data_IF_389402491020
#
_entry.id   IF_389402491020
#
_cell.length_a   1.000
_cell.length_b   1.000
_cell.length_c   1.000
_cell.angle_alpha   90.00
_cell.angle_beta   90.00
_cell.angle_gamma   90.00
#
_symmetry.space_group_name_H-M   'P 1'
#
loop_
_entity.id
_entity.type
_entity.pdbx_description
1 polymer ?
#
# COMPACT_ATOMS: atom_id res chain seq x y z
N UNK A 1 62.29 -23.56 31.63
CA UNK A 1 61.49 -23.53 30.37
C UNK A 1 59.97 -23.48 30.32
N UNK A 2 59.35 -21.85 29.86
CA UNK A 2 58.09 -21.98 29.91
C UNK A 2 57.81 -21.91 28.05
N UNK A 3 57.34 -23.19 27.82
CA UNK A 3 56.98 -23.20 25.82
C UNK A 3 55.66 -22.16 25.45
N UNK A 4 56.33 -21.56 24.41
CA UNK A 4 55.35 -21.05 23.71
C UNK A 4 54.70 -21.94 22.88
N UNK A 5 53.22 -21.46 23.02
CA UNK A 5 52.77 -21.99 21.82
C UNK A 5 52.56 -21.49 20.62
N UNK A 6 52.28 -21.81 19.32
CA UNK A 6 52.70 -21.22 17.84
C UNK A 6 50.87 -20.80 17.74
N UNK A 7 51.21 -20.06 17.13
CA UNK A 7 49.74 -19.01 16.43
C UNK A 7 49.66 -20.18 14.85
N UNK A 8 48.25 -20.41 14.80
CA UNK A 8 48.10 -21.04 13.21
C UNK A 8 47.35 -20.26 12.39
N UNK A 9 47.99 -19.58 11.46
CA UNK A 9 47.33 -18.41 10.66
C UNK A 9 45.78 -18.94 10.15
N UNK A 10 44.75 -18.65 10.41
CA UNK A 10 43.15 -18.94 9.55
C UNK A 10 43.61 -18.35 8.12
N UNK A 11 44.15 -19.29 7.33
CA UNK A 11 43.70 -18.03 5.99
C UNK A 11 41.88 -18.28 5.77
N UNK A 12 41.68 -17.00 5.73
CA UNK A 12 40.23 -16.61 5.15
C UNK A 12 40.20 -16.93 3.50
N UNK A 13 39.36 -18.30 3.04
CA UNK A 13 38.73 -18.30 1.66
C UNK A 13 38.18 -17.03 0.65
N UNK A 14 39.24 -17.38 -0.44
CA UNK A 14 38.23 -16.46 -1.33
C UNK A 14 37.11 -16.81 -1.61
N UNK A 15 35.89 -16.64 -0.81
CA UNK A 15 34.33 -16.49 -1.87
C UNK A 15 34.10 -15.74 -2.73
N UNK A 16 33.82 -15.84 -3.83
CA UNK A 16 33.14 -15.65 -5.03
C UNK A 16 31.83 -14.64 -4.64
N UNK A 17 31.91 -13.32 -5.31
CA UNK A 17 30.70 -12.21 -5.46
C UNK A 17 29.61 -12.80 -5.73
N UNK A 18 28.32 -13.19 -5.43
CA UNK A 18 27.12 -13.66 -5.68
C UNK A 18 26.74 -12.03 -5.51
N UNK A 19 26.64 -11.58 -7.36
CA UNK A 19 26.39 -10.80 -8.07
C UNK A 19 24.51 -10.20 -7.22
N UNK A 20 24.91 -8.99 -6.33
CA UNK A 20 23.31 -7.98 -5.80
C UNK A 20 22.79 -7.57 -7.70
N UNK A 21 22.33 -8.33 -8.26
CA UNK A 21 21.27 -7.69 -9.56
C UNK A 21 20.49 -6.81 -8.93
N UNK A 22 20.25 -5.65 -9.25
CA UNK A 22 18.79 -4.30 -8.49
C UNK A 22 19.48 -3.21 -8.08
N UNK A 23 19.88 -2.46 -9.35
CA UNK A 23 19.86 -0.82 -9.38
C UNK A 23 18.86 -0.48 -8.75
N UNK A 24 18.94 0.14 -7.67
CA UNK A 24 18.09 0.56 -6.68
C UNK A 24 18.31 2.23 -6.36
N UNK A 25 18.64 3.17 -7.42
CA UNK A 25 19.87 4.32 -6.83
C UNK A 25 18.51 5.31 -6.85
N UNK A 26 18.90 5.81 -5.72
CA UNK A 26 18.17 7.83 -5.68
C UNK A 26 17.10 7.83 -4.89
N UNK A 27 16.98 7.39 -3.07
CA UNK A 27 17.58 8.54 -2.46
C UNK A 27 18.36 8.33 -1.01
N UNK A 28 18.80 6.73 -1.39
CA UNK A 28 19.18 6.08 0.13
C UNK A 28 20.92 6.10 -0.14
N UNK A 29 21.15 6.69 -0.63
CA UNK A 29 22.74 6.48 -1.06
C UNK A 29 23.84 7.47 0.18
N UNK A 30 22.52 8.00 0.73
CA UNK A 30 23.52 8.87 1.82
C UNK A 30 23.53 8.37 3.23
N UNK A 31 22.90 7.29 3.63
CA UNK A 31 23.12 6.46 4.36
C UNK A 31 23.79 5.96 5.17
N UNK A 32 25.04 6.26 5.76
CA UNK A 32 26.25 5.67 6.20
C UNK A 32 25.92 5.31 7.61
N UNK A 33 26.01 3.84 8.11
CA UNK A 33 26.70 3.25 9.10
C UNK A 33 28.08 3.34 9.12
N UNK A 34 28.75 3.44 10.15
CA UNK A 34 29.81 3.42 10.42
C UNK A 34 29.86 2.04 11.63
N UNK A 35 29.83 0.90 11.50
CA UNK A 35 29.71 -0.18 12.69
C UNK A 35 31.67 -0.78 12.85
N UNK A 36 32.58 -0.16 11.91
CA UNK A 36 33.27 -0.94 11.68
C UNK A 36 33.79 -2.54 10.86
N UNK A 37 32.31 -2.94 10.76
CA UNK A 37 32.12 -4.04 9.94
C UNK A 37 31.07 -3.84 8.60
N UNK A 38 31.61 -3.93 7.77
CA UNK A 38 31.08 -3.96 6.24
C UNK A 38 29.54 -4.84 6.00
N UNK A 39 29.10 -6.19 6.53
CA UNK A 39 28.20 -6.99 6.84
C UNK A 39 27.19 -6.42 7.50
N UNK A 40 27.71 -5.68 8.97
CA UNK A 40 26.18 -5.02 9.47
C UNK A 40 26.06 -3.54 8.92
N UNK A 41 26.80 -3.10 8.63
CA UNK A 41 27.04 -1.88 7.81
C UNK A 41 25.30 -2.31 6.61
N UNK A 42 26.11 -3.29 5.99
CA UNK A 42 25.05 -3.35 4.86
C UNK A 42 23.43 -3.97 5.46
N UNK A 43 23.66 -4.93 6.61
CA UNK A 43 22.13 -5.32 7.17
C UNK A 43 21.27 -4.13 7.54
N UNK A 44 22.01 -2.94 8.05
CA UNK A 44 21.46 -1.72 8.61
C UNK A 44 21.05 -1.20 7.69
N UNK A 45 21.42 -0.92 6.19
CA UNK A 45 21.10 -0.19 5.48
C UNK A 45 19.78 -1.04 4.98
N UNK A 46 19.92 -2.30 4.95
CA UNK A 46 18.83 -2.64 4.38
C UNK A 46 17.33 -2.99 5.17
N UNK A 47 17.74 -2.89 6.21
CA UNK A 47 16.78 -2.64 7.67
C UNK A 47 16.03 -0.90 7.29
N UNK A 48 16.99 0.00 6.97
CA UNK A 48 16.13 1.39 7.02
C UNK A 48 15.64 1.07 5.28
N UNK A 49 15.79 0.56 4.31
CA UNK A 49 15.15 0.28 3.26
C UNK A 49 14.03 -0.25 3.35
N UNK A 50 13.83 -1.12 4.18
CA UNK A 50 12.60 -1.81 4.32
C UNK A 50 11.34 -0.69 5.29
N UNK A 51 11.80 -0.27 6.03
CA UNK A 51 11.30 0.83 6.83
C UNK A 51 11.14 1.92 6.07
N UNK A 52 11.54 2.17 5.16
CA UNK A 52 11.30 3.18 4.27
C UNK A 52 10.37 3.20 2.86
N UNK A 53 10.24 1.35 2.72
CA UNK A 53 9.84 0.94 1.79
C UNK A 53 8.09 0.93 2.39
N UNK A 54 7.79 0.47 3.69
CA UNK A 54 6.82 0.64 4.20
C UNK A 54 5.82 1.82 4.30
N UNK A 55 6.76 2.81 4.29
CA UNK A 55 5.97 4.29 4.43
C UNK A 55 6.16 4.74 3.02
N UNK A 56 6.66 4.77 1.88
CA UNK A 56 6.31 4.70 0.88
C UNK A 56 5.01 4.01 0.30
N UNK A 57 5.00 2.75 0.40
CA UNK A 57 3.59 1.83 0.01
C UNK A 57 2.29 2.31 0.81
N UNK A 58 2.30 3.03 2.25
CA UNK A 58 1.78 3.41 3.08
C UNK A 58 0.89 4.53 2.32
N UNK A 59 1.96 5.64 2.14
CA UNK A 59 1.95 6.57 1.80
C UNK A 59 1.05 6.69 0.15
N UNK A 60 1.37 6.08 -0.83
CA UNK A 60 0.88 5.62 -2.14
C UNK A 60 -0.62 5.22 -1.35
N UNK A 61 -0.85 4.20 -0.75
CA UNK A 61 -1.92 3.80 0.01
C UNK A 61 -3.14 5.24 -0.04
N UNK A 62 -2.65 5.78 0.93
CA UNK A 62 -3.23 7.47 1.48
C UNK A 62 -3.27 7.66 0.31
N UNK A 63 -3.01 7.64 -0.94
CA UNK A 63 -3.03 9.28 -1.78
C UNK A 63 -4.02 8.00 -2.51
N UNK A 64 -3.99 6.98 -3.09
CA UNK A 64 -5.12 6.29 -3.72
C UNK A 64 -6.39 6.44 -3.31
N UNK A 65 -6.26 5.98 -1.72
CA UNK A 65 -7.52 6.24 -0.91
C UNK A 65 -8.50 7.40 -1.56
N UNK A 66 -7.17 8.75 -1.32
CA UNK A 66 -8.15 10.40 -1.75
C UNK A 66 -8.21 10.07 -2.94
N UNK A 67 -7.64 9.64 -3.75
CA UNK A 67 -8.99 9.89 -5.17
C UNK A 67 -9.55 9.09 -5.41
N UNK A 68 -10.12 7.80 -4.46
CA UNK A 68 -11.14 7.15 -4.92
C UNK A 68 -12.40 6.99 -3.73
N UNK A 69 -12.09 8.13 -2.96
CA UNK A 69 -12.56 8.43 -1.84
C UNK A 69 -13.14 9.97 -1.92
N UNK A 70 -12.56 10.17 -2.38
CA UNK A 70 -12.98 12.48 -2.46
C UNK A 70 -13.28 12.41 -3.78
N UNK A 71 -11.92 12.40 -4.10
CA UNK A 71 -12.01 12.65 -5.90
C UNK A 71 -12.68 12.03 -6.73
N UNK A 72 -12.64 11.33 -6.96
CA UNK A 72 -13.90 10.17 -8.13
C UNK A 72 -15.25 10.91 -7.71
N UNK A 73 -15.72 10.63 -6.57
CA UNK A 73 -17.28 11.09 -6.74
C UNK A 73 -17.47 12.79 -6.78
N UNK A 74 -16.70 13.33 -6.23
CA UNK A 74 -16.70 14.79 -7.03
C UNK A 74 -16.47 15.32 -8.42
N UNK A 75 -15.42 13.93 -9.16
CA UNK A 75 -15.59 13.92 -10.47
C UNK A 75 -16.64 13.91 -11.54
N UNK A 76 -17.17 12.84 -10.69
CA UNK A 76 -18.66 12.19 -11.22
C UNK A 76 -19.60 13.06 -11.11
N UNK A 77 -19.94 13.41 -9.90
CA UNK A 77 -20.89 14.98 -10.02
C UNK A 77 -20.59 15.79 -11.05
N UNK A 78 -19.08 16.87 -11.18
CA UNK A 78 -19.10 18.11 -11.83
C UNK A 78 -19.22 17.17 -13.02
N UNK A 79 -18.73 16.51 -13.70
CA UNK A 79 -19.18 15.40 -15.10
C UNK A 79 -20.57 15.87 -15.11
N UNK A 80 -21.30 15.08 -14.07
CA UNK A 80 -22.73 14.78 -15.15
C UNK A 80 -23.20 16.21 -14.35
N UNK A 81 -23.11 17.14 -13.93
CA UNK A 81 -23.66 18.57 -13.78
C UNK A 81 -23.18 19.25 -15.38
N UNK A 82 -21.97 19.10 -15.71
CA UNK A 82 -21.55 19.62 -16.99
C UNK A 82 -22.36 18.95 -18.09
N UNK A 83 -23.14 17.71 -18.21
CA UNK A 83 -23.91 16.83 -18.93
C UNK A 83 -25.44 17.12 -18.86
N UNK A 84 -25.50 17.80 -18.06
CA UNK A 84 -27.32 18.51 -17.85
C UNK A 84 -27.81 17.65 -17.04
N UNK A 85 -27.34 16.26 -16.49
CA UNK A 85 -27.46 15.18 -15.67
C UNK A 85 -26.48 14.87 -14.23
N UNK A 86 -27.47 14.52 -13.08
CA UNK A 86 -27.36 14.14 -12.33
C UNK A 86 -26.74 12.69 -12.05
N UNK A 87 -25.51 12.11 -11.83
CA UNK A 87 -24.59 10.59 -12.26
C UNK A 87 -25.19 10.49 -11.06
N UNK A 88 -25.30 11.23 -9.80
CA UNK A 88 -25.32 10.68 -8.30
C UNK A 88 -26.57 10.35 -7.98
N UNK A 89 -27.51 10.58 -8.41
CA UNK A 89 -28.85 11.00 -7.84
C UNK A 89 -29.37 9.52 -6.90
N UNK A 90 -30.17 10.30 -6.17
CA UNK A 90 -30.28 8.71 -5.15
C UNK A 90 -31.53 8.43 -5.94
N UNK A 91 -31.57 7.05 -5.10
CA UNK A 91 -32.32 5.73 -5.80
C UNK A 91 -33.94 6.08 -5.95
N UNK A 92 -34.78 5.40 -6.21
CA UNK A 92 -35.95 5.59 -6.75
C UNK A 92 -36.63 5.41 -4.98
N UNK A 93 -35.86 4.94 -4.31
CA UNK A 93 -36.33 4.47 -2.70
C UNK A 93 -35.62 5.95 -1.87
N UNK A 94 -35.01 6.74 -2.41
CA UNK A 94 -34.37 7.77 -1.20
C UNK A 94 -33.47 7.16 -1.02
N UNK A 95 -33.01 6.10 -1.50
CA UNK A 95 -31.46 6.28 -0.45
C UNK A 95 -30.63 6.48 -1.53
N UNK A 96 -29.36 6.73 -0.59
CA UNK A 96 -27.73 7.28 -0.87
C UNK A 96 -27.28 6.42 -2.05
N UNK A 97 -26.91 7.35 -3.11
CA UNK A 97 -26.27 6.77 -4.48
C UNK A 97 -25.30 5.67 -4.31
N UNK A 98 -24.81 4.26 -4.75
CA UNK A 98 -24.01 3.39 -4.67
C UNK A 98 -22.63 4.34 -4.03
N UNK A 99 -21.85 5.16 -5.33
CA UNK A 99 -21.02 5.71 -5.39
C UNK A 99 -20.44 6.22 -4.06
N UNK A 100 -21.32 7.50 -3.55
CA UNK A 100 -21.67 7.61 -2.62
C UNK A 100 -21.26 7.03 -1.30
N UNK A 101 -22.17 6.32 -1.18
CA UNK A 101 -22.17 4.76 0.02
C UNK A 101 -20.74 4.51 0.05
N UNK A 102 -19.93 3.66 -1.03
CA UNK A 102 -18.81 3.54 -0.99
C UNK A 102 -17.81 4.48 -0.52
N UNK A 103 -18.07 5.84 -1.28
CA UNK A 103 -17.17 6.96 -0.56
C UNK A 103 -16.79 6.77 0.46
N UNK A 104 -17.92 6.94 1.74
CA UNK A 104 -18.22 7.28 3.10
C UNK A 104 -17.44 5.79 4.20
N UNK A 105 -17.35 5.05 3.10
CA UNK A 105 -16.98 3.78 3.90
C UNK A 105 -15.65 4.11 3.67
N UNK A 106 -14.93 4.19 2.37
CA UNK A 106 -13.48 4.53 2.23
C UNK A 106 -13.15 5.72 2.78
N UNK A 107 -13.53 6.69 2.75
CA UNK A 107 -13.09 7.83 3.95
C UNK A 107 -12.87 7.61 5.11
N UNK A 108 -13.68 6.73 5.95
CA UNK A 108 -12.84 5.90 7.55
C UNK A 108 -11.76 5.13 7.14
N UNK A 109 -11.67 4.21 6.05
CA UNK A 109 -10.45 3.88 5.58
C UNK A 109 -9.60 4.76 5.63
N UNK A 110 -9.72 5.88 4.95
CA UNK A 110 -8.26 7.03 4.29
C UNK A 110 -7.88 7.10 5.94
N UNK A 111 -8.95 7.42 6.76
CA UNK A 111 -8.30 8.38 8.24
C UNK A 111 -7.60 7.71 8.89
N UNK A 112 -8.39 6.20 8.85
CA UNK A 112 -7.49 5.77 10.26
C UNK A 112 -5.51 5.03 8.88
N UNK A 113 -5.49 5.29 8.06
CA UNK A 113 -4.42 4.91 7.56
C UNK A 113 -3.56 6.14 7.15
N UNK A 114 -4.14 7.38 7.14
CA UNK A 114 -3.34 8.78 7.16
C UNK A 114 -3.17 8.93 8.99
N UNK A 115 -3.66 8.32 10.14
CA UNK A 115 -3.40 8.52 11.15
C UNK A 115 -2.19 7.18 11.41
N UNK A 116 -2.24 5.96 10.82
CA UNK A 116 -0.88 5.46 10.47
C UNK A 116 0.19 6.02 9.98
N UNK A 117 0.15 6.26 8.59
CA UNK A 117 0.89 7.27 7.82
C UNK A 117 1.66 8.22 8.45
N UNK A 118 0.84 9.19 9.30
CA UNK A 118 1.78 10.33 10.07
C UNK A 118 2.62 9.93 11.23
N UNK A 119 2.06 8.46 12.12
CA UNK A 119 3.43 8.06 12.69
C UNK A 119 4.23 7.63 12.24
N UNK A 120 4.15 6.33 11.21
CA UNK A 120 5.00 5.79 10.54
C UNK A 120 6.44 6.87 9.71
N UNK A 121 5.56 8.22 9.17
CA UNK A 121 6.30 9.44 8.40
C UNK A 121 7.59 10.11 9.69
N UNK A 122 6.53 10.20 11.03
CA UNK A 122 7.29 10.65 12.19
C UNK A 122 8.60 9.61 12.44
N UNK A 123 8.31 8.23 12.56
CA UNK A 123 9.36 7.57 13.02
C UNK A 123 10.21 7.32 11.85
N UNK A 124 10.10 7.80 10.81
CA UNK A 124 10.85 7.55 9.35
C UNK A 124 12.05 8.88 9.67
N UNK A 125 11.20 10.32 9.44
CA UNK A 125 12.05 11.23 10.36
C UNK A 125 12.99 11.16 11.13
N UNK A 126 13.29 10.16 11.70
CA UNK A 126 14.23 10.03 13.39
C UNK A 126 14.70 8.19 13.36
N UNK A 127 14.47 7.94 12.17
CA UNK A 127 14.86 6.33 11.93
C UNK A 127 16.58 6.24 12.15
N UNK A 128 16.67 5.35 13.19
CA UNK A 128 17.98 4.55 13.46
C UNK A 128 17.46 2.92 13.35
N UNK A 129 18.53 2.24 12.61
CA UNK A 129 18.41 0.90 11.82
C UNK A 129 19.48 0.01 13.45
N UNK A 130 20.35 0.74 14.33
CA UNK A 130 20.60 0.37 15.24
C UNK A 130 19.53 -0.20 16.42
N UNK A 131 18.47 0.18 16.23
CA UNK A 131 17.61 0.42 17.37
C UNK A 131 15.85 0.64 16.60
N UNK A 132 15.36 -0.45 16.04
CA UNK A 132 14.54 -0.09 15.02
C UNK A 132 13.31 -0.84 15.37
N UNK A 133 12.23 0.04 15.24
CA UNK A 133 11.22 0.20 16.22
C UNK A 133 9.88 0.56 15.51
N UNK A 134 9.66 0.12 14.11
CA UNK A 134 8.38 0.12 13.38
C UNK A 134 6.96 -0.23 13.60
N UNK A 135 7.55 -1.68 14.62
CA UNK A 135 6.37 -2.21 15.65
C UNK A 135 5.53 -1.62 16.49
N UNK A 136 5.98 -0.39 16.60
CA UNK A 136 5.42 0.44 17.85
C UNK A 136 4.28 1.43 17.17
N UNK A 137 4.75 1.75 15.80
CA UNK A 137 3.50 2.19 15.09
C UNK A 137 2.39 1.66 14.77
N UNK A 138 2.49 0.51 14.38
CA UNK A 138 1.43 -0.62 13.81
C UNK A 138 0.49 -0.77 15.35
N UNK A 139 1.31 -1.15 15.92
CA UNK A 139 0.66 -1.77 17.69
C UNK A 139 -0.25 -0.05 18.38
N UNK A 140 0.50 0.90 18.35
CA UNK A 140 -0.10 2.06 18.28
C UNK A 140 -1.43 2.45 17.54
N UNK A 141 -1.49 1.83 16.00
CA UNK A 141 -2.58 1.96 15.02
C UNK A 141 -3.19 1.00 15.22
N UNK A 142 -3.35 -0.23 15.68
CA UNK A 142 -4.44 -1.75 15.79
C UNK A 142 -5.70 -0.88 16.30
N UNK A 143 -6.18 -0.30 17.10
CA UNK A 143 -7.10 0.75 16.70
C UNK A 143 -8.06 1.24 16.12
N UNK A 144 -7.17 1.61 15.21
CA UNK A 144 -8.19 2.66 13.75
C UNK A 144 -8.17 1.24 13.35
N UNK A 145 -7.52 0.65 12.93
CA UNK A 145 -7.38 -0.53 12.13
C UNK A 145 -9.25 -0.84 12.04
N UNK A 146 -9.76 -1.14 12.83
CA UNK A 146 -11.04 -1.79 13.40
C UNK A 146 -12.14 -1.08 12.11
N UNK A 147 -11.54 0.17 12.34
CA UNK A 147 -12.83 1.21 11.16
C UNK A 147 -12.59 0.62 9.61
N UNK A 148 -11.87 -0.25 9.63
CA UNK A 148 -11.82 -0.38 8.05
C UNK A 148 -12.95 -1.85 7.70
N UNK A 149 -13.13 -2.45 9.01
CA UNK A 149 -13.90 -3.80 8.89
C UNK A 149 -15.22 -3.19 8.44
N UNK A 150 -15.74 -2.87 8.40
CA UNK A 150 -17.76 -2.04 7.81
C UNK A 150 -17.30 -1.97 6.34
N UNK A 151 -16.16 -1.62 5.39
CA UNK A 151 -15.67 -1.61 4.20
C UNK A 151 -15.02 -3.05 4.03
N UNK A 152 -14.36 -3.94 4.57
CA UNK A 152 -13.57 -4.89 4.31
C UNK A 152 -15.00 -5.94 4.07
N UNK A 153 -16.14 -5.90 4.73
CA UNK A 153 -16.87 -7.11 5.08
C UNK A 153 -17.54 -6.88 3.38
N UNK A 154 -18.02 -5.85 3.14
CA UNK A 154 -19.03 -5.65 2.49
C UNK A 154 -18.38 -5.20 0.96
N UNK A 155 -16.82 -5.29 0.93
CA UNK A 155 -15.68 -5.02 -0.27
C UNK A 155 -16.31 -5.86 -1.19
N UNK A 156 -16.25 -7.22 -1.70
CA UNK A 156 -17.02 -7.91 -3.06
C UNK A 156 -18.15 -7.36 -3.18
N UNK A 157 -19.16 -6.93 -2.68
CA UNK A 157 -20.39 -6.84 -3.17
C UNK A 157 -20.60 -5.16 -3.77
N UNK A 158 -19.50 -4.37 -3.12
CA UNK A 158 -19.71 -3.08 -3.31
C UNK A 158 -18.63 -2.58 -4.98
N UNK A 159 -17.80 -3.49 -5.45
CA UNK A 159 -17.17 -4.28 -6.71
C UNK A 159 -18.64 -4.20 -7.69
N UNK A 160 -19.37 -5.74 -7.38
CA UNK A 160 -20.16 -6.56 -7.96
C UNK A 160 -21.12 -5.17 -8.25
N UNK A 161 -21.98 -4.53 -7.40
CA UNK A 161 -22.88 -3.68 -7.42
C UNK A 161 -22.13 -2.47 -8.00
N UNK A 162 -20.68 -1.77 -8.34
CA UNK A 162 -20.54 -0.97 -8.90
C UNK A 162 -20.14 -1.24 -10.62
N UNK A 163 -19.51 -2.40 -10.55
CA UNK A 163 -19.65 -3.00 -12.18
C UNK A 163 -21.07 -3.00 -12.58
N UNK A 164 -22.07 -3.97 -11.67
CA UNK A 164 -23.81 -3.66 -12.38
C UNK A 164 -23.97 -1.80 -12.65
N UNK A 165 -23.95 -0.90 -11.93
CA UNK A 165 -24.35 0.39 -12.07
C UNK A 165 -23.46 0.54 -13.18
N UNK A 166 -22.35 0.19 -13.83
CA UNK A 166 -21.45 0.82 -15.03
C UNK A 166 -21.78 0.16 -16.10
N UNK A 167 -22.22 -1.17 -15.76
CA UNK A 167 -23.08 -1.55 -16.84
C UNK A 167 -24.12 -1.35 -17.66
N UNK A 168 -24.93 -0.64 -16.72
CA UNK A 168 -26.49 0.07 -16.42
C UNK A 168 -26.59 0.85 -17.18
N UNK A 169 -25.49 2.44 -16.32
CA UNK A 169 -25.46 3.38 -16.95
C UNK A 169 -24.09 3.57 -17.93
N UNK A 170 -24.35 3.89 -18.93
CA UNK A 170 -23.12 4.34 -20.62
C UNK A 170 -22.40 5.44 -20.01
N UNK A 171 -23.19 6.85 -19.68
CA UNK A 171 -22.94 7.64 -19.34
C UNK A 171 -21.87 8.09 -17.75
N UNK A 172 -22.22 7.28 -17.11
CA UNK A 172 -21.56 6.99 -15.95
C UNK A 172 -20.44 6.35 -15.95
N UNK A 173 -20.27 5.08 -16.99
CA UNK A 173 -19.19 4.34 -17.43
C UNK A 173 -18.25 5.31 -18.24
N UNK A 174 -18.80 6.26 -19.06
CA UNK A 174 -18.08 7.48 -19.62
C UNK A 174 -17.13 8.16 -18.98
N UNK A 175 -17.84 8.70 -17.99
CA UNK A 175 -17.29 9.45 -16.97
C UNK A 175 -15.94 8.68 -16.24
N UNK A 176 -16.80 7.47 -16.03
CA UNK A 176 -15.55 7.03 -14.96
C UNK A 176 -13.90 6.49 -15.55
N UNK A 177 -14.72 6.38 -17.04
CA UNK A 177 -13.04 5.73 -17.57
C UNK A 177 -12.62 6.89 -18.20
N UNK A 178 -12.87 8.20 -18.07
CA UNK A 178 -12.31 9.74 -17.92
C UNK A 178 -11.26 9.74 -16.83
N UNK A 179 -12.06 8.89 -15.83
CA UNK A 179 -10.51 9.09 -14.58
C UNK A 179 -9.61 8.24 -14.71
N UNK A 180 -8.66 8.69 -14.73
CA UNK A 180 -6.99 7.60 -15.45
C UNK A 180 -7.25 7.02 -13.29
N UNK A 181 -8.15 5.79 -13.28
CA UNK A 181 -8.19 4.92 -12.32
C UNK A 181 -6.76 4.16 -12.75
N UNK A 182 -5.96 4.40 -11.59
CA UNK A 182 -4.55 3.60 -10.91
C UNK A 182 -5.12 2.44 -10.58
N UNK A 183 -5.00 0.81 -11.16
CA UNK A 183 -5.00 -0.43 -11.21
C UNK A 183 -4.61 -0.23 -9.44
N UNK A 184 -5.72 -0.26 -8.14
CA UNK A 184 -4.78 -1.05 -7.22
C UNK A 184 -4.26 -2.19 -7.03
N UNK A 185 -3.41 -3.21 -6.93
CA UNK A 185 -2.94 -3.96 -7.03
C UNK A 185 -2.60 -3.75 -5.20
N UNK A 186 -3.40 -4.78 -4.68
CA UNK A 186 -2.39 -5.15 -3.22
C UNK A 186 -2.62 -6.76 -3.34
N UNK A 187 -1.49 -7.55 -3.01
CA UNK A 187 -0.67 -8.86 -2.76
C UNK A 187 -1.56 -9.34 -1.57
N UNK A 188 -2.00 -10.26 -1.36
CA UNK A 188 -1.96 -10.75 0.15
C UNK A 188 -1.07 -12.07 -0.06
N UNK A 189 -0.21 -11.97 0.42
CA UNK A 189 1.04 -12.99 1.05
C UNK A 189 0.29 -14.31 1.53
N UNK A 190 -0.25 -15.11 1.26
CA UNK A 190 -0.10 -16.17 2.61
C UNK A 190 0.38 -17.07 3.14
N UNK A 191 1.91 -16.57 3.09
CA UNK A 191 2.49 -16.82 3.91
C UNK A 191 2.58 -16.34 5.57
N UNK A 192 2.74 -17.14 6.17
CA UNK A 192 2.71 -17.26 7.42
C UNK A 192 4.46 -16.90 7.94
N UNK A 193 5.14 -15.49 8.01
CA UNK A 193 6.44 -15.53 8.53
C UNK A 193 5.82 -15.36 9.99
N UNK A 194 6.31 -16.31 10.74
CA UNK A 194 6.08 -16.05 12.27
C UNK A 194 6.93 -15.00 12.89
N UNK A 195 7.36 -13.90 12.70
CA UNK A 195 7.94 -12.51 12.91
C UNK A 195 7.26 -11.47 12.15
N UNK A 196 6.72 -10.37 12.47
CA UNK A 196 6.24 -9.46 11.83
C UNK A 196 5.47 -9.48 10.72
N UNK A 197 4.70 -10.36 10.11
CA UNK A 197 3.33 -10.08 9.29
C UNK A 197 2.03 -10.02 9.77
N UNK A 198 1.92 -8.75 9.95
CA UNK A 198 0.14 -8.22 9.73
C UNK A 198 0.28 -7.31 8.83
N UNK A 199 0.37 -7.87 7.46
CA UNK A 199 -0.28 -7.22 6.37
C UNK A 199 -1.56 -7.46 5.89
N UNK A 200 -2.59 -6.49 6.43
CA UNK A 200 -4.28 -6.73 6.46
C UNK A 200 -4.20 -5.66 5.07
N UNK A 201 -4.18 -6.55 4.23
CA UNK A 201 -4.51 -6.27 2.65
C UNK A 201 -6.14 -6.92 2.34
N UNK A 202 -6.97 -5.51 1.94
CA UNK A 202 -7.81 -6.22 1.74
C UNK A 202 -8.24 -5.72 0.38
N UNK A 203 -8.67 -6.61 -1.02
CA UNK A 203 -8.83 -6.12 -2.25
C UNK A 203 -9.57 -5.72 -2.73
N UNK A 204 -10.00 -4.90 -3.52
CA UNK A 204 -11.49 -4.43 -4.62
C UNK A 204 -10.86 -4.26 -5.35
N UNK A 205 -11.09 -4.77 -6.58
CA UNK A 205 -10.59 -4.84 -7.83
C UNK A 205 -12.05 -4.57 -8.78
N UNK A 206 -12.05 -2.95 -9.44
CA UNK A 206 -13.18 -2.87 -10.34
C UNK A 206 -12.26 -2.29 -11.88
N UNK A 207 -11.82 -3.31 -12.60
CA UNK A 207 -11.08 -2.46 -13.98
C UNK A 207 -12.37 -2.12 -14.82
N UNK A 208 -12.39 -1.31 -15.20
CA UNK A 208 -12.92 -0.60 -16.26
C UNK A 208 -12.33 -0.27 -17.18
N UNK A 209 -12.08 -1.59 -18.15
CA UNK A 209 -10.97 -1.15 -19.27
C UNK A 209 -12.23 -0.88 -20.57
N UNK A 210 -11.58 0.31 -21.19
CA UNK A 210 -12.30 0.46 -22.60
C UNK A 210 -11.74 -0.51 -23.27
N UNK A 211 -11.85 -1.54 -23.87
CA UNK A 211 -11.48 -2.52 -24.85
C UNK A 211 -10.28 -3.51 -25.03
N UNK A 212 -10.24 -4.67 -24.83
CA UNK A 212 -9.45 -5.76 -25.54
C UNK A 212 -7.69 -5.92 -24.60
N UNK A 213 -8.10 -6.63 -23.76
CA UNK A 213 -7.21 -7.58 -23.48
C UNK A 213 -7.16 -7.78 -21.91
N UNK A 214 -7.78 -8.88 -21.86
CA UNK A 214 -7.43 -9.66 -20.51
C UNK A 214 -7.29 -11.14 -20.72
N UNK A 215 -6.28 -11.66 -20.46
CA UNK A 215 -5.96 -13.10 -20.57
C UNK A 215 -6.92 -13.68 -18.76
N UNK A 216 -7.42 -14.32 -19.08
CA UNK A 216 -8.36 -15.45 -18.27
C UNK A 216 -6.85 -15.81 -17.64
N UNK A 217 -6.95 -15.72 -16.11
CA UNK A 217 -6.09 -16.81 -15.09
C UNK A 217 -7.23 -17.82 -14.89
N UNK A 218 -6.79 -18.63 -14.87
CA UNK A 218 -7.52 -20.00 -14.49
C UNK A 218 -6.94 -20.26 -13.38
N UNK A 219 -7.87 -20.92 -11.90
CA UNK A 219 -7.45 -21.92 -11.12
C UNK A 219 -9.01 -22.94 -11.13
#
# INVERSE_FOLDING_TARGET
MIDRAPSIPTKCGKRTPIAAEGSFDEPLSEIVYCTGCPDEDLRLRRLHYAAFEIYTVEKKFVAQLELIAVKYPEFIAQYGEACGCDLLKPSVSGDTHLIRRISVQLLMVKEAHKVLLEKISARIANWDSRNPNMAECLKNGAGFLKYCLPYLKEKTKHVDDLLRLLQDNEELKRATAKVKLVCVCVCVCSSVCMYMCVCVCVCVCVCVCPSAFCPTFST
#
